data_IF_717385773457
#
_entry.id   IF_717385773457
#
_cell.length_a   1.000
_cell.length_b   1.000
_cell.length_c   1.000
_cell.angle_alpha   90.00
_cell.angle_beta   90.00
_cell.angle_gamma   90.00
#
_symmetry.space_group_name_H-M   'P 1'
#
loop_
_entity.id
_entity.type
_entity.pdbx_description
1 polymer ?
#
# COMPACT_ATOMS: atom_id res chain seq x y z
N UNK A 1 50.25 31.79 -13.01
CA UNK A 1 49.40 33.35 -13.91
C UNK A 1 49.32 32.50 -15.43
N UNK A 2 48.19 32.78 -15.45
CA UNK A 2 47.89 33.46 -17.39
C UNK A 2 47.80 32.03 -18.59
N UNK A 3 46.65 31.95 -18.84
CA UNK A 3 46.28 31.66 -20.23
C UNK A 3 46.68 31.07 -21.20
N UNK A 4 46.28 30.59 -21.83
CA UNK A 4 46.26 30.13 -23.49
C UNK A 4 44.67 29.23 -23.90
N UNK A 5 44.52 29.86 -25.38
CA UNK A 5 43.56 29.10 -25.73
C UNK A 5 43.67 28.82 -27.49
N UNK A 6 43.13 27.66 -28.11
CA UNK A 6 43.41 26.86 -29.27
C UNK A 6 42.48 26.24 -29.78
N UNK A 7 41.72 25.82 -31.06
CA UNK A 7 41.73 27.12 -32.43
C UNK A 7 40.75 26.18 -32.87
N UNK A 8 40.03 26.56 -34.22
CA UNK A 8 39.10 25.83 -35.24
C UNK A 8 39.89 25.55 -36.11
N UNK A 9 39.33 24.00 -36.75
CA UNK A 9 39.30 24.29 -38.85
C UNK A 9 38.34 22.78 -38.76
N UNK A 10 37.21 23.46 -39.55
CA UNK A 10 36.52 23.09 -41.32
C UNK A 10 37.06 21.88 -41.74
N UNK A 11 36.11 21.18 -42.67
CA UNK A 11 35.57 21.17 -44.13
C UNK A 11 34.59 21.16 -44.44
N UNK A 12 34.36 21.41 -45.81
CA UNK A 12 33.06 21.50 -46.47
C UNK A 12 33.15 19.65 -47.48
N UNK A 13 32.11 20.06 -48.57
CA UNK A 13 32.08 20.25 -49.79
C UNK A 13 30.94 20.54 -50.73
N UNK A 14 31.04 20.94 -51.95
CA UNK A 14 29.69 21.60 -52.60
C UNK A 14 29.24 20.20 -53.61
N UNK A 15 28.73 20.61 -54.97
CA UNK A 15 27.33 20.49 -55.26
C UNK A 15 26.94 19.56 -56.32
N UNK A 16 25.73 19.39 -56.44
CA UNK A 16 25.00 19.35 -57.72
C UNK A 16 23.78 19.39 -57.98
N UNK A 17 23.24 19.84 -58.89
CA UNK A 17 22.09 20.50 -59.18
C UNK A 17 21.44 19.33 -60.29
N UNK A 18 20.40 18.81 -60.09
CA UNK A 18 19.38 18.65 -61.44
C UNK A 18 18.26 18.14 -61.07
N UNK A 19 17.08 18.85 -61.99
CA UNK A 19 15.68 18.71 -62.00
C UNK A 19 14.78 17.60 -62.07
N UNK A 20 13.96 17.83 -61.26
CA UNK A 20 12.07 17.14 -62.58
C UNK A 20 11.91 15.32 -62.09
N UNK A 21 10.64 15.74 -61.22
CA UNK A 21 9.34 14.74 -61.89
C UNK A 21 8.47 14.19 -60.68
N UNK A 22 7.59 14.13 -61.11
CA UNK A 22 6.26 13.70 -61.05
C UNK A 22 6.00 13.65 -59.08
N UNK A 23 4.73 14.14 -59.01
CA UNK A 23 3.91 14.77 -57.86
C UNK A 23 3.45 13.31 -57.43
N UNK A 24 2.66 13.33 -55.93
CA UNK A 24 1.18 13.40 -55.92
C UNK A 24 0.98 13.73 -53.88
N UNK A 25 0.11 14.25 -53.94
CA UNK A 25 -0.83 14.47 -52.96
C UNK A 25 -0.73 14.10 -51.27
N UNK A 26 -0.96 14.58 -50.17
CA UNK A 26 -1.72 14.40 -49.09
C UNK A 26 -1.91 15.70 -47.73
N UNK A 27 -1.52 16.66 -47.91
CA UNK A 27 -1.51 17.48 -46.90
C UNK A 27 -2.41 18.68 -46.71
N UNK A 28 -3.35 18.98 -47.68
CA UNK A 28 -3.78 20.05 -48.03
C UNK A 28 -5.09 19.94 -47.95
N UNK A 29 -6.04 18.93 -47.50
CA UNK A 29 -7.46 18.74 -47.10
C UNK A 29 -7.92 18.80 -46.15
N UNK A 30 -7.40 18.90 -44.69
CA UNK A 30 -8.24 19.32 -43.80
C UNK A 30 -7.80 20.73 -43.09
N UNK A 31 -7.15 21.61 -43.71
CA UNK A 31 -6.91 22.92 -43.06
C UNK A 31 -8.31 23.93 -43.45
N UNK A 32 -8.93 23.86 -44.87
CA UNK A 32 -9.79 23.89 -45.73
C UNK A 32 -11.92 23.54 -45.13
N UNK A 33 -11.34 22.50 -44.70
CA UNK A 33 -12.79 22.30 -44.15
C UNK A 33 -13.45 22.46 -42.70
N UNK A 34 -12.18 22.94 -41.88
CA UNK A 34 -12.52 23.71 -40.75
C UNK A 34 -13.21 25.12 -40.72
N UNK A 35 -12.32 25.60 -41.85
CA UNK A 35 -12.92 27.36 -42.29
C UNK A 35 -14.07 27.44 -42.56
N UNK A 36 -14.51 26.38 -43.42
CA UNK A 36 -15.89 26.67 -44.42
C UNK A 36 -17.10 25.98 -43.11
N UNK A 37 -16.75 25.69 -41.94
CA UNK A 37 -17.86 24.91 -41.42
C UNK A 37 -17.99 26.01 -40.12
N UNK A 38 -17.27 27.06 -40.14
CA UNK A 38 -17.73 28.79 -39.27
C UNK A 38 -18.48 29.39 -39.89
N UNK A 39 -18.82 29.61 -41.32
CA UNK A 39 -19.65 30.65 -42.16
C UNK A 39 -21.24 30.18 -42.01
N UNK A 40 -21.83 29.15 -41.83
CA UNK A 40 -22.98 29.01 -42.57
C UNK A 40 -23.74 28.71 -40.56
N UNK A 41 -23.51 29.91 -39.69
CA UNK A 41 -24.43 30.08 -38.45
C UNK A 41 -25.25 31.14 -38.45
N UNK A 42 -26.52 30.82 -38.39
CA UNK A 42 -27.84 31.20 -38.57
C UNK A 42 -28.14 32.52 -37.15
N UNK A 43 -28.30 33.36 -37.25
CA UNK A 43 -28.44 34.01 -35.95
C UNK A 43 -29.27 33.49 -34.77
N UNK A 44 -30.33 32.71 -35.24
CA UNK A 44 -30.64 31.98 -33.64
C UNK A 44 -29.49 30.63 -33.16
N UNK A 45 -28.76 30.45 -33.83
CA UNK A 45 -27.87 29.35 -33.72
C UNK A 45 -26.80 30.32 -32.82
N UNK A 46 -26.40 31.22 -33.24
CA UNK A 46 -25.88 32.49 -32.20
C UNK A 46 -25.96 32.95 -30.94
N UNK A 47 -27.27 32.66 -30.99
CA UNK A 47 -28.16 33.04 -29.79
C UNK A 47 -28.40 32.27 -28.92
N UNK A 48 -28.79 30.85 -29.62
CA UNK A 48 -28.52 29.59 -28.92
C UNK A 48 -27.64 29.15 -28.23
N UNK A 49 -26.46 29.80 -28.79
CA UNK A 49 -25.06 29.35 -28.05
C UNK A 49 -25.10 30.84 -27.40
N UNK A 50 -25.39 31.29 -27.07
CA UNK A 50 -25.31 32.55 -26.23
C UNK A 50 -25.85 32.32 -24.69
N UNK A 51 -26.82 31.54 -24.54
CA UNK A 51 -27.64 31.08 -23.88
C UNK A 51 -27.73 29.86 -23.33
N UNK A 52 -26.66 28.66 -24.23
CA UNK A 52 -26.13 28.21 -23.85
C UNK A 52 -24.84 27.63 -23.23
N UNK A 53 -24.01 29.20 -23.89
CA UNK A 53 -22.74 29.60 -22.95
C UNK A 53 -22.88 29.89 -21.38
N UNK A 54 -24.30 30.64 -21.53
CA UNK A 54 -24.77 31.36 -19.73
C UNK A 54 -24.76 30.17 -18.65
N UNK A 55 -24.63 28.82 -19.12
CA UNK A 55 -24.51 27.64 -18.09
C UNK A 55 -22.91 27.62 -18.14
N UNK A 56 -21.95 28.27 -18.41
CA UNK A 56 -20.72 28.23 -18.01
C UNK A 56 -20.36 29.41 -16.95
N UNK A 57 -21.32 30.93 -16.75
CA UNK A 57 -21.43 31.57 -15.89
C UNK A 57 -21.85 31.53 -14.88
N UNK A 58 -23.16 30.70 -14.94
CA UNK A 58 -23.95 30.22 -13.81
C UNK A 58 -23.34 29.06 -13.68
N UNK A 59 -22.61 28.14 -13.29
CA UNK A 59 -21.81 26.89 -13.26
C UNK A 59 -20.36 27.48 -12.58
N UNK A 60 -19.82 28.70 -13.28
CA UNK A 60 -18.80 29.35 -12.27
C UNK A 60 -18.90 30.19 -11.60
N UNK A 61 -20.10 30.50 -11.27
CA UNK A 61 -20.95 31.39 -10.00
C UNK A 61 -21.22 30.70 -9.06
N UNK A 62 -21.71 29.33 -9.60
CA UNK A 62 -22.00 28.30 -9.09
C UNK A 62 -20.86 27.26 -8.26
N UNK A 63 -19.64 27.31 -8.72
CA UNK A 63 -18.98 26.98 -8.81
C UNK A 63 -17.88 27.50 -7.45
N UNK A 64 -17.52 28.48 -7.92
CA UNK A 64 -17.21 29.74 -6.84
C UNK A 64 -17.88 29.99 -6.14
N UNK A 65 -19.41 30.50 -5.80
CA UNK A 65 -20.17 30.44 -4.66
C UNK A 65 -20.26 29.11 -3.58
N UNK A 66 -20.22 27.86 -4.73
CA UNK A 66 -19.94 27.01 -3.70
C UNK A 66 -18.78 26.73 -3.08
N UNK A 67 -17.84 27.33 -3.66
CA UNK A 67 -16.71 27.09 -3.27
C UNK A 67 -16.52 28.55 -2.01
N UNK A 68 -16.73 29.42 -2.30
CA UNK A 68 -17.11 30.66 -1.13
C UNK A 68 -17.63 30.33 -0.18
N UNK A 69 -18.81 29.40 -0.31
CA UNK A 69 -20.24 28.50 1.43
C UNK A 69 -19.16 28.09 1.01
N UNK A 70 -18.24 27.51 1.18
CA UNK A 70 -17.52 25.96 1.47
C UNK A 70 -16.67 26.61 2.45
N UNK A 71 -15.59 27.44 1.74
CA UNK A 71 -14.71 28.04 2.52
C UNK A 71 -15.10 29.12 4.25
N UNK A 72 -16.48 29.70 3.65
CA UNK A 72 -16.87 30.76 4.50
C UNK A 72 -17.60 30.21 5.50
N UNK A 73 -18.12 28.93 5.25
CA UNK A 73 -19.54 28.42 5.90
C UNK A 73 -19.27 27.12 6.42
N UNK A 74 -18.61 26.50 6.16
CA UNK A 74 -18.03 24.88 6.55
C UNK A 74 -17.27 24.63 7.88
N UNK A 75 -16.73 25.59 7.94
CA UNK A 75 -15.64 26.26 9.27
C UNK A 75 -17.22 26.50 10.10
N UNK A 76 -18.02 27.30 9.56
CA UNK A 76 -18.79 27.80 11.22
C UNK A 76 -19.71 26.67 11.00
N UNK A 77 -20.06 25.68 10.75
CA UNK A 77 -20.97 24.63 10.44
C UNK A 77 -20.37 23.65 11.13
N UNK A 78 -19.38 22.89 11.08
CA UNK A 78 -18.52 22.15 11.56
C UNK A 78 -18.90 21.46 13.01
N UNK A 79 -18.63 22.71 14.03
CA UNK A 79 -18.43 22.80 15.42
C UNK A 79 -20.19 22.06 15.58
N UNK A 80 -21.07 22.37 14.77
CA UNK A 80 -22.81 21.79 15.51
C UNK A 80 -22.79 20.79 15.58
N UNK A 81 -22.92 19.72 16.31
CA UNK A 81 -23.19 18.22 16.47
C UNK A 81 -24.68 18.17 16.08
N UNK A 82 -25.24 16.96 16.13
CA UNK A 82 -26.36 16.45 15.17
C UNK A 82 -27.46 16.86 16.38
N UNK A 83 -27.25 16.58 17.73
CA UNK A 83 -28.38 17.57 18.73
C UNK A 83 -28.04 19.35 18.71
N UNK A 84 -27.31 20.06 18.42
CA UNK A 84 -26.96 21.68 18.15
C UNK A 84 -28.19 21.15 16.68
N UNK A 85 -27.73 20.72 15.73
CA UNK A 85 -29.15 20.96 14.55
C UNK A 85 -30.72 20.76 15.12
N UNK A 86 -30.63 19.63 15.95
CA UNK A 86 -31.97 19.55 16.21
C UNK A 86 -32.50 20.46 17.21
N UNK A 87 -31.60 21.13 18.16
CA UNK A 87 -32.17 22.41 19.10
C UNK A 87 -31.80 23.95 17.92
N UNK A 88 -31.15 24.07 17.05
CA UNK A 88 -31.59 25.31 16.10
C UNK A 88 -32.94 24.77 15.14
N UNK A 89 -32.91 23.83 14.77
CA UNK A 89 -33.97 23.88 13.68
C UNK A 89 -35.51 23.96 14.86
N UNK A 90 -35.08 23.18 16.27
CA UNK A 90 -36.52 23.24 16.97
C UNK A 90 -36.83 24.83 17.46
N UNK A 91 -35.50 25.70 17.74
CA UNK A 91 -35.65 26.97 17.68
C UNK A 91 -36.21 27.43 17.03
N UNK A 92 -35.94 27.84 15.74
CA UNK A 92 -36.46 28.56 14.66
C UNK A 92 -37.55 27.72 14.35
N UNK A 93 -38.17 26.63 14.36
CA UNK A 93 -39.69 26.17 14.16
C UNK A 93 -40.41 27.14 15.23
N UNK A 94 -40.33 26.92 16.64
CA UNK A 94 -40.77 27.22 17.98
C UNK A 94 -40.92 29.02 17.47
N UNK A 95 -39.86 29.70 17.05
CA UNK A 95 -39.96 31.14 17.21
C UNK A 95 -41.10 31.50 15.71
N UNK A 96 -40.99 30.72 14.65
CA UNK A 96 -41.82 31.13 13.57
C UNK A 96 -43.35 30.48 13.84
N UNK A 97 -43.27 29.62 14.51
CA UNK A 97 -44.52 29.53 14.78
C UNK A 97 -45.17 30.12 15.95
N UNK A 98 -44.57 30.51 16.60
CA UNK A 98 -45.38 31.32 17.59
C UNK A 98 -45.77 32.43 17.42
N UNK A 99 -44.49 33.57 16.49
CA UNK A 99 -44.92 34.59 16.08
C UNK A 99 -46.27 34.23 14.90
N UNK A 100 -46.21 33.95 13.73
CA UNK A 100 -47.58 33.09 13.25
C UNK A 100 -48.47 33.29 13.77
N UNK A 101 -48.56 32.04 14.47
CA UNK A 101 -50.21 31.84 15.42
C UNK A 101 -50.02 32.33 16.52
N UNK A 102 -49.17 33.86 17.41
CA UNK A 102 -49.19 34.24 18.57
C UNK A 102 -49.27 33.94 19.83
N UNK A 103 -48.99 32.80 19.68
CA UNK A 103 -48.90 31.40 20.96
C UNK A 103 -47.53 32.46 21.74
N UNK A 104 -47.66 32.65 23.20
CA UNK A 104 -46.22 33.16 23.61
C UNK A 104 -45.37 32.34 24.16
N UNK A 105 -46.11 31.14 24.52
CA UNK A 105 -45.15 30.00 24.65
C UNK A 105 -44.26 29.44 24.06
N UNK A 106 -44.86 29.15 22.78
CA UNK A 106 -43.99 28.98 21.44
C UNK A 106 -42.26 29.98 21.34
N UNK A 107 -42.98 31.02 21.66
CA UNK A 107 -41.61 32.26 21.10
C UNK A 107 -40.80 32.22 22.87
N UNK A 108 -41.16 32.10 23.83
CA UNK A 108 -40.25 31.42 25.29
C UNK A 108 -39.47 30.77 24.72
N UNK A 109 -39.87 29.28 24.33
CA UNK A 109 -39.20 28.14 24.15
C UNK A 109 -38.45 28.60 22.88
N UNK A 110 -38.29 29.55 21.91
CA UNK A 110 -37.54 29.79 21.06
C UNK A 110 -36.88 30.76 21.37
N UNK A 111 -36.89 32.00 22.19
CA UNK A 111 -35.75 32.83 22.71
C UNK A 111 -35.32 32.04 23.89
N UNK A 112 -35.10 30.80 24.80
CA UNK A 112 -34.63 30.01 25.53
C UNK A 112 -33.67 29.06 24.21
N UNK A 113 -33.82 28.76 23.78
CA UNK A 113 -33.66 27.83 22.65
C UNK A 113 -32.22 28.90 22.22
N UNK A 114 -32.47 30.04 21.57
CA UNK A 114 -31.72 30.88 21.09
C UNK A 114 -30.72 31.98 22.21
N UNK A 115 -31.02 31.59 23.48
CA UNK A 115 -29.87 32.08 24.31
C UNK A 115 -29.20 30.88 24.47
N UNK A 116 -29.64 29.61 24.80
CA UNK A 116 -28.57 28.68 24.92
C UNK A 116 -27.38 28.09 23.61
N UNK A 117 -27.63 28.58 22.57
CA UNK A 117 -27.14 28.47 21.43
C UNK A 117 -26.01 29.33 21.70
N UNK A 118 -26.25 30.74 21.70
CA UNK A 118 -25.34 31.93 22.28
C UNK A 118 -24.19 31.42 23.11
N UNK A 119 -24.92 30.75 24.27
CA UNK A 119 -24.18 30.40 25.42
C UNK A 119 -22.85 29.57 24.80
N UNK A 120 -23.86 28.25 24.04
CA UNK A 120 -22.64 27.20 23.33
C UNK A 120 -21.10 28.14 22.30
N UNK A 121 -22.04 29.05 21.75
CA UNK A 121 -20.86 29.60 20.59
C UNK A 121 -20.20 30.65 21.92
N UNK A 122 -20.21 31.35 22.36
CA UNK A 122 -19.19 31.42 23.61
C UNK A 122 -18.50 30.59 24.33
N UNK A 123 -18.42 29.02 24.66
CA UNK A 123 -17.61 28.01 25.30
C UNK A 123 -17.00 27.66 24.05
N UNK A 124 -16.90 27.82 22.96
CA UNK A 124 -16.49 27.76 21.68
C UNK A 124 -15.30 28.90 21.08
N UNK A 125 -15.87 30.12 21.18
CA UNK A 125 -14.64 31.00 20.69
C UNK A 125 -13.68 31.03 21.95
N UNK A 126 -12.89 30.73 21.53
CA UNK A 126 -11.49 30.79 21.84
C UNK A 126 -10.68 30.43 21.01
N UNK A 127 -9.04 31.11 21.12
CA UNK A 127 -8.04 31.10 20.25
C UNK A 127 -6.80 30.32 21.06
N UNK A 128 -6.96 29.25 21.31
CA UNK A 128 -6.05 28.76 21.61
C UNK A 128 -4.85 27.77 21.15
N UNK A 129 -3.52 28.30 21.23
CA UNK A 129 -2.13 28.02 19.94
C UNK A 129 -1.53 26.84 21.09
N UNK A 130 -1.61 25.78 20.40
CA UNK A 130 -1.18 24.70 21.23
C UNK A 130 0.54 24.29 20.36
N UNK A 131 1.53 24.43 20.85
CA UNK A 131 2.46 23.36 19.92
C UNK A 131 2.51 22.00 20.26
N UNK A 132 2.25 20.86 19.70
CA UNK A 132 2.04 19.74 19.88
C UNK A 132 2.82 18.96 19.53
N UNK A 133 3.61 18.01 19.94
CA UNK A 133 4.59 16.91 19.42
C UNK A 133 4.18 15.49 19.38
N UNK A 134 3.96 14.69 18.86
CA UNK A 134 3.97 13.73 19.40
C UNK A 134 4.42 12.64 18.68
N UNK A 135 5.53 12.10 19.46
CA UNK A 135 6.88 11.20 19.61
C UNK A 135 6.54 9.40 19.65
N UNK A 136 6.76 8.43 19.14
CA UNK A 136 7.09 7.12 19.20
C UNK A 136 8.05 6.47 19.65
N UNK A 137 7.92 5.95 20.54
CA UNK A 137 9.79 5.68 21.07
C UNK A 137 10.59 4.69 19.70
N UNK A 138 9.36 4.11 19.24
CA UNK A 138 9.81 2.66 18.02
C UNK A 138 8.37 2.98 17.08
N UNK A 139 8.83 2.91 15.79
CA UNK A 139 8.04 3.08 14.61
C UNK A 139 7.65 1.76 14.44
N UNK A 140 8.40 0.54 14.61
CA UNK A 140 8.26 -0.82 14.38
C UNK A 140 8.38 -1.44 15.42
N UNK A 141 7.05 -2.56 16.21
CA UNK A 141 7.10 -3.07 16.86
C UNK A 141 6.65 -4.28 16.82
N UNK A 142 7.20 -5.86 17.11
CA UNK A 142 6.81 -6.88 16.97
C UNK A 142 5.61 -6.88 17.88
N UNK A 143 4.48 -7.93 17.16
CA UNK A 143 3.37 -8.74 18.41
C UNK A 143 3.32 -8.73 19.86
N UNK A 144 2.88 -8.33 20.76
CA UNK A 144 3.18 -8.27 22.10
C UNK A 144 4.40 -7.45 23.24
N UNK A 145 5.07 -6.85 21.62
CA UNK A 145 5.85 -6.06 22.65
C UNK A 145 5.37 -4.78 23.13
N UNK A 146 5.68 -3.68 23.82
CA UNK A 146 5.34 -3.04 24.97
C UNK A 146 5.67 -1.45 23.90
N UNK A 147 4.41 -1.17 23.09
CA UNK A 147 4.92 0.46 22.30
C UNK A 147 4.46 1.29 23.03
N UNK A 148 5.06 2.24 23.23
CA UNK A 148 4.86 3.64 23.76
C UNK A 148 4.60 4.66 23.19
N UNK A 149 3.56 5.63 23.35
CA UNK A 149 3.45 6.99 22.88
C UNK A 149 3.80 8.03 23.80
N UNK A 150 4.39 9.12 23.42
CA UNK A 150 4.88 10.31 23.99
C UNK A 150 4.13 11.60 23.30
N UNK A 151 3.44 12.23 24.37
CA UNK A 151 2.94 13.65 23.74
C UNK A 151 3.44 14.83 24.30
N UNK A 152 3.55 15.72 23.83
CA UNK A 152 4.15 16.89 24.52
C UNK A 152 3.94 18.11 24.45
N UNK A 153 3.11 18.81 24.89
CA UNK A 153 1.80 19.66 24.35
C UNK A 153 2.67 21.29 25.31
N UNK A 154 3.41 22.12 24.82
CA UNK A 154 3.58 23.72 24.78
C UNK A 154 2.30 24.97 24.51
N UNK A 155 2.05 24.92 25.72
CA UNK A 155 1.27 26.41 26.07
C UNK A 155 2.05 27.46 24.85
N UNK A 156 1.98 27.23 23.62
CA UNK A 156 2.27 28.51 22.36
C UNK A 156 1.88 29.86 22.76
N UNK A 157 1.06 30.35 23.65
CA UNK A 157 -0.01 31.19 23.83
C UNK A 157 0.43 32.70 24.96
N UNK A 158 0.14 33.72 24.33
CA UNK A 158 1.02 35.08 25.36
C UNK A 158 -0.44 35.20 26.59
N UNK A 159 -1.46 34.26 26.61
CA UNK A 159 -2.89 34.00 27.68
C UNK A 159 -2.63 32.74 28.34
N UNK A 160 -3.24 32.85 29.44
CA UNK A 160 -2.97 31.22 30.08
C UNK A 160 -4.55 30.79 29.30
N UNK A 161 -3.95 29.30 29.10
CA UNK A 161 -4.88 28.20 28.68
C UNK A 161 -5.90 27.94 29.77
N UNK A 162 -7.00 27.64 29.13
CA UNK A 162 -7.99 26.98 29.92
C UNK A 162 -7.96 25.68 29.77
N UNK A 163 -8.49 25.07 30.80
CA UNK A 163 -8.55 23.28 30.80
C UNK A 163 -9.01 22.46 29.78
N UNK A 164 -8.56 22.07 28.76
CA UNK A 164 -8.93 21.49 27.60
C UNK A 164 -8.77 19.95 27.41
N UNK A 165 -9.60 19.17 27.03
CA UNK A 165 -9.04 17.95 26.23
C UNK A 165 -8.42 17.74 25.21
N UNK A 166 -7.60 16.65 24.84
CA UNK A 166 -6.94 16.46 23.84
C UNK A 166 -6.67 14.86 23.39
N UNK A 167 -7.00 14.43 22.55
CA UNK A 167 -7.67 13.11 21.75
C UNK A 167 -6.73 12.97 20.97
N UNK A 168 -5.75 11.55 21.10
CA UNK A 168 -5.19 11.08 19.92
C UNK A 168 -5.62 9.72 19.76
N UNK A 169 -5.98 9.60 18.48
CA UNK A 169 -6.46 8.29 17.95
C UNK A 169 -5.36 7.55 17.50
N UNK A 170 -5.89 5.95 18.14
CA UNK A 170 -4.40 4.84 18.44
C UNK A 170 -5.86 3.79 17.75
N UNK A 171 -5.06 3.62 16.11
CA UNK A 171 -6.30 2.65 15.97
C UNK A 171 -8.13 2.76 15.77
N UNK A 172 -8.47 2.08 16.14
CA UNK A 172 -9.75 1.93 17.23
C UNK A 172 -10.12 2.56 18.12
N UNK A 173 -9.04 2.47 19.33
CA UNK A 173 -8.74 3.00 20.36
C UNK A 173 -8.34 4.90 20.35
N UNK A 174 -9.02 5.75 21.18
CA UNK A 174 -8.66 6.93 21.52
C UNK A 174 -8.32 7.72 22.87
N UNK A 175 -7.10 7.60 22.70
CA UNK A 175 -6.32 8.31 24.67
C UNK A 175 -6.94 9.37 24.54
N UNK A 176 -7.09 9.46 25.60
CA UNK A 176 -7.67 11.61 25.83
C UNK A 176 -6.89 12.12 27.27
N UNK A 177 -6.36 13.08 27.10
CA UNK A 177 -5.34 13.62 27.75
C UNK A 177 -6.19 14.86 28.42
N UNK A 178 -5.94 14.96 29.95
CA UNK A 178 -7.04 16.24 30.48
C UNK A 178 -6.13 17.09 30.79
N UNK A 179 -6.25 18.07 29.75
CA UNK A 179 -4.78 19.31 30.36
C UNK A 179 -5.66 20.17 31.43
N UNK A 180 -4.67 20.46 32.50
CA UNK A 180 -5.30 21.55 33.55
C UNK A 180 -5.42 22.94 32.70
N UNK A 181 -5.42 24.12 33.98
CA UNK A 181 -4.77 25.16 33.04
C UNK A 181 -3.12 25.69 32.87
N UNK A 182 -2.78 25.59 31.72
CA UNK A 182 -1.89 25.89 31.77
C UNK A 182 -1.09 27.47 31.24
N UNK A 183 -0.02 28.01 31.90
CA UNK A 183 0.40 29.26 31.97
C UNK A 183 1.07 29.26 30.51
N UNK A 184 1.48 30.53 29.86
CA UNK A 184 2.30 30.83 29.16
C UNK A 184 3.54 30.45 29.30
N UNK A 185 4.16 29.16 28.10
CA UNK A 185 5.35 28.60 28.05
C UNK A 185 5.44 27.33 28.88
N UNK A 186 4.48 26.84 29.55
CA UNK A 186 4.09 25.86 30.35
C UNK A 186 4.43 24.46 29.18
N UNK A 187 4.47 22.92 30.03
CA UNK A 187 4.83 21.89 28.71
C UNK A 187 4.09 21.37 29.56
N UNK A 188 3.13 20.61 29.38
CA UNK A 188 2.75 19.25 29.49
C UNK A 188 2.97 17.96 28.71
N UNK A 189 3.56 16.49 29.38
CA UNK A 189 3.70 16.14 28.82
C UNK A 189 3.13 14.47 29.50
N UNK A 190 2.47 13.38 28.69
CA UNK A 190 1.78 12.41 29.00
C UNK A 190 2.82 11.19 28.02
N UNK A 191 2.72 9.67 28.64
CA UNK A 191 2.87 8.57 27.82
C UNK A 191 1.72 7.97 27.86
N UNK A 192 1.83 7.32 26.73
CA UNK A 192 0.53 6.17 26.42
C UNK A 192 0.98 5.22 26.15
N UNK A 193 0.24 3.62 26.49
CA UNK A 193 0.21 2.53 25.70
C UNK A 193 -0.24 2.17 24.69
N UNK A 194 0.64 1.64 23.35
CA UNK A 194 -0.09 1.41 22.18
C UNK A 194 -0.49 -0.28 22.32
N UNK A 195 -1.91 -0.23 21.90
CA UNK A 195 -2.08 -2.37 21.80
C UNK A 195 -1.57 -2.56 20.85
N UNK A 196 -0.72 -3.74 20.93
CA UNK A 196 0.08 -4.59 20.36
C UNK A 196 -0.31 -5.80 19.98
N UNK A 197 -1.91 -6.42 20.67
CA UNK A 197 -2.12 -7.78 20.66
C UNK A 197 -2.29 -8.66 19.08
N UNK A 198 -2.20 -7.88 18.12
CA UNK A 198 -2.16 -8.92 16.61
C UNK A 198 -1.08 -7.67 15.82
N UNK A 199 -0.92 -8.19 14.98
CA UNK A 199 0.19 -7.81 13.73
C UNK A 199 -0.56 -7.01 13.06
N UNK A 200 -0.38 -5.49 12.85
CA UNK A 200 -1.33 -4.67 12.04
C UNK A 200 -0.53 -3.13 11.72
N UNK A 201 -1.24 -2.32 10.66
CA UNK A 201 -0.65 -1.30 10.88
C UNK A 201 -1.31 -0.07 11.13
N UNK A 202 -1.02 0.54 12.47
CA UNK A 202 -1.80 1.20 13.37
C UNK A 202 -1.58 2.77 12.90
N UNK A 203 -2.27 3.52 12.60
CA UNK A 203 -2.18 4.87 12.50
C UNK A 203 -2.38 5.85 13.93
N UNK A 204 -1.37 6.59 14.29
CA UNK A 204 -1.48 7.18 16.10
C UNK A 204 -1.18 8.37 15.59
N UNK A 205 -2.47 9.17 15.96
CA UNK A 205 -2.52 10.41 15.89
C UNK A 205 -3.19 10.73 14.28
N UNK A 206 -4.14 11.77 14.14
CA UNK A 206 -3.59 12.71 14.44
C UNK A 206 -3.82 13.33 15.74
N UNK A 207 -3.07 14.30 16.44
CA UNK A 207 -3.60 14.92 17.76
C UNK A 207 -5.03 16.11 17.50
N UNK A 208 -5.44 16.08 18.54
CA UNK A 208 -6.94 16.83 17.96
C UNK A 208 -6.77 17.19 19.40
N UNK A 209 -7.24 18.36 19.34
CA UNK A 209 -7.61 19.52 21.03
C UNK A 209 -9.24 19.49 20.53
N UNK A 210 -9.94 18.65 21.61
CA UNK A 210 -11.34 18.87 21.27
C UNK A 210 -12.35 20.04 22.62
N UNK A 211 -13.02 20.78 22.05
CA UNK A 211 -13.77 21.56 23.29
C UNK A 211 -15.10 21.73 22.90
N UNK A 212 -15.87 21.25 23.68
CA UNK A 212 -17.23 21.42 23.69
C UNK A 212 -17.74 22.49 24.23
N UNK A 213 -19.32 22.78 24.07
CA UNK A 213 -20.18 23.39 25.37
C UNK A 213 -20.96 22.34 26.45
N UNK A 214 -21.22 23.16 27.67
CA UNK A 214 -21.52 21.71 28.54
C UNK A 214 -22.69 21.04 28.48
N UNK A 215 -23.85 21.86 26.99
CA UNK A 215 -25.20 21.11 26.73
C UNK A 215 -24.85 20.15 25.59
N UNK A 216 -23.41 19.99 24.67
CA UNK A 216 -23.06 19.44 23.73
C UNK A 216 -23.89 20.12 22.14
N UNK A 217 -23.78 21.00 22.22
CA UNK A 217 -24.94 21.68 21.26
C UNK A 217 -24.11 21.90 20.13
N UNK A 218 -22.65 21.82 20.21
CA UNK A 218 -21.26 22.42 19.62
C UNK A 218 -19.80 21.81 20.25
N UNK A 219 -19.29 21.34 19.12
CA UNK A 219 -17.82 20.57 19.49
C UNK A 219 -17.47 21.21 18.19
N UNK A 220 -16.00 21.55 19.05
CA UNK A 220 -14.98 21.95 17.31
C UNK A 220 -13.44 21.05 18.09
N UNK A 221 -13.49 20.82 17.04
CA UNK A 221 -11.61 19.93 17.23
C UNK A 221 -10.86 20.47 15.73
N UNK A 222 -10.05 20.69 16.18
CA UNK A 222 -8.63 20.91 15.59
C UNK A 222 -7.39 19.84 15.90
N UNK A 223 -6.67 20.16 15.13
CA UNK A 223 -5.99 19.23 13.96
C UNK A 223 -4.87 20.06 14.54
N UNK A 224 -3.64 19.36 15.42
CA UNK A 224 -2.28 20.02 15.46
C UNK A 224 -1.24 19.15 14.57
N UNK A 225 -1.11 17.66 14.95
CA UNK A 225 -0.16 17.18 13.71
C UNK A 225 -0.42 16.36 12.97
N UNK A 226 0.78 15.38 12.20
CA UNK A 226 -0.19 14.54 11.23
C UNK A 226 0.00 13.08 11.78
N UNK A 227 -0.94 12.08 11.44
CA UNK A 227 -0.44 10.77 11.89
C UNK A 227 0.90 10.10 11.23
N UNK A 228 1.16 9.54 12.56
CA UNK A 228 2.02 8.60 12.69
C UNK A 228 1.96 7.15 12.26
N UNK A 229 2.95 6.14 11.65
CA UNK A 229 2.80 4.94 10.95
C UNK A 229 3.20 4.12 12.23
N UNK A 230 2.81 3.42 12.86
CA UNK A 230 3.13 2.12 13.55
C UNK A 230 3.37 0.57 13.23
N UNK A 231 3.64 -0.03 12.49
CA UNK A 231 3.82 -0.90 12.30
C UNK A 231 4.08 -2.29 13.25
N UNK A 232 3.12 -3.09 13.55
CA UNK A 232 3.33 -4.45 14.45
C UNK A 232 3.48 -5.35 13.59
N UNK A 233 4.47 -6.04 13.19
CA UNK A 233 5.30 -6.92 12.68
C UNK A 233 4.86 -8.45 13.33
N UNK A 234 4.29 -9.48 12.17
CA UNK A 234 4.40 -11.11 12.69
C UNK A 234 5.76 -11.52 13.94
N UNK A 235 5.26 -12.46 14.71
CA UNK A 235 6.48 -13.08 15.26
C UNK A 235 6.87 -13.96 14.61
N UNK A 236 8.63 -13.82 14.40
CA UNK A 236 9.10 -14.76 13.51
C UNK A 236 10.35 -15.31 14.54
N UNK A 237 10.74 -16.28 13.91
CA UNK A 237 11.61 -17.33 14.17
C UNK A 237 12.92 -17.48 13.42
N UNK A 238 14.36 -17.19 13.93
CA UNK A 238 15.24 -17.10 13.24
C UNK A 238 15.34 -19.25 13.19
N UNK A 239 15.96 -18.96 11.86
CA UNK A 239 15.90 -20.62 11.47
C UNK A 239 17.34 -20.92 11.44
N UNK A 240 18.07 -22.15 12.16
CA UNK A 240 19.08 -22.64 12.36
C UNK A 240 20.00 -22.60 10.91
N UNK A 241 21.10 -22.26 11.25
CA UNK A 241 22.22 -22.34 9.82
C UNK A 241 22.31 -24.06 9.52
N UNK A 242 22.29 -24.95 10.02
CA UNK A 242 22.33 -25.89 9.54
C UNK A 242 21.07 -26.67 8.56
N UNK A 243 19.56 -25.65 8.34
CA UNK A 243 18.62 -26.11 7.43
C UNK A 243 19.18 -25.28 5.83
N UNK A 244 20.46 -24.71 5.53
CA UNK A 244 20.82 -24.72 4.27
C UNK A 244 20.51 -25.92 3.49
N UNK A 245 20.88 -26.84 3.60
CA UNK A 245 20.26 -28.06 2.61
C UNK A 245 19.44 -28.13 1.35
N UNK A 246 18.69 -27.02 1.89
CA UNK A 246 17.75 -27.14 0.73
C UNK A 246 17.93 -26.07 0.45
N UNK A 247 18.12 -24.94 0.85
CA UNK A 247 18.16 -23.27 0.76
C UNK A 247 19.13 -22.69 0.08
N UNK A 248 20.72 -23.81 0.23
CA UNK A 248 21.88 -23.28 -0.46
C UNK A 248 22.41 -24.03 -1.79
N UNK A 249 21.04 -25.29 -1.74
CA UNK A 249 21.80 -26.09 -3.13
C UNK A 249 21.05 -25.71 -4.06
N UNK A 250 20.17 -24.27 -3.99
CA UNK A 250 19.14 -23.53 -5.13
C UNK A 250 20.39 -22.72 -5.47
N UNK A 251 21.92 -22.84 -5.30
CA UNK A 251 23.29 -21.78 -6.28
C UNK A 251 23.31 -23.24 -6.64
N UNK A 252 23.49 -24.21 -6.45
CA UNK A 252 23.76 -25.53 -7.07
C UNK A 252 22.98 -26.07 -8.30
N UNK A 253 21.47 -26.08 -7.80
CA UNK A 253 20.47 -26.20 -9.39
C UNK A 253 20.51 -24.91 -10.27
N UNK A 254 21.38 -25.22 -11.27
CA UNK A 254 21.19 -24.56 -12.41
C UNK A 254 20.47 -25.22 -13.16
N UNK A 255 19.00 -24.80 -13.42
CA UNK A 255 18.26 -25.94 -14.56
C UNK A 255 19.28 -25.55 -15.84
N UNK A 256 19.83 -26.90 -15.72
CA UNK A 256 20.26 -27.25 -16.78
C UNK A 256 19.93 -26.99 -18.13
N UNK A 257 19.61 -25.99 -18.80
CA UNK A 257 18.37 -25.80 -19.68
C UNK A 257 19.77 -24.89 -20.87
N UNK A 258 20.30 -25.48 -21.54
CA UNK A 258 20.73 -25.38 -23.09
C UNK A 258 20.23 -24.23 -23.72
N UNK A 259 20.25 -23.14 -24.12
CA UNK A 259 19.77 -22.05 -24.71
C UNK A 259 20.86 -21.57 -25.95
N UNK A 260 20.22 -20.85 -27.27
CA UNK A 260 21.28 -20.19 -27.91
C UNK A 260 21.37 -18.70 -27.30
N UNK A 261 20.67 -18.43 -26.40
CA UNK A 261 20.99 -16.57 -25.63
C UNK A 261 21.36 -17.04 -23.68
N UNK A 262 22.42 -16.28 -23.54
CA UNK A 262 22.67 -15.40 -22.74
C UNK A 262 22.36 -15.81 -21.37
N UNK A 263 24.07 -16.24 -20.61
CA UNK A 263 24.89 -15.32 -20.08
C UNK A 263 26.28 -16.30 -19.32
N UNK A 264 26.00 -17.47 -19.55
CA UNK A 264 27.24 -18.01 -19.44
C UNK A 264 27.76 -18.96 -20.89
N UNK A 265 28.79 -19.02 -20.79
CA UNK A 265 29.96 -19.55 -22.29
C UNK A 265 30.17 -21.17 -21.57
N UNK A 266 29.33 -22.11 -21.98
CA UNK A 266 29.78 -23.91 -21.43
C UNK A 266 30.15 -24.15 -22.45
N UNK A 267 29.62 -24.75 -23.60
CA UNK A 267 30.74 -25.37 -24.69
C UNK A 267 30.59 -25.08 -26.10
N UNK A 268 31.44 -25.55 -26.53
CA UNK A 268 31.58 -25.07 -28.71
C UNK A 268 30.60 -26.49 -28.97
N UNK A 269 29.59 -26.16 -29.66
CA UNK A 269 29.29 -27.75 -30.42
C UNK A 269 28.64 -27.08 -31.99
N UNK A 270 28.38 -27.85 -32.96
CA UNK A 270 28.39 -27.75 -34.53
C UNK A 270 27.45 -26.69 -34.87
N UNK A 271 27.41 -26.12 -35.50
CA UNK A 271 26.24 -25.41 -35.98
C UNK A 271 24.92 -26.23 -36.89
N UNK A 272 23.93 -25.77 -36.40
CA UNK A 272 22.56 -26.25 -36.67
C UNK A 272 22.01 -25.01 -37.65
N UNK A 273 21.38 -25.48 -39.24
CA UNK A 273 20.38 -24.54 -39.50
C UNK A 273 19.25 -24.18 -38.33
N UNK A 274 19.37 -22.76 -38.26
CA UNK A 274 18.43 -22.30 -37.10
C UNK A 274 18.97 -21.59 -36.09
N UNK A 275 20.76 -21.46 -35.72
CA UNK A 275 21.32 -21.40 -35.01
C UNK A 275 21.45 -19.42 -35.34
N UNK A 276 21.63 -18.79 -34.61
CA UNK A 276 22.12 -17.17 -34.70
C UNK A 276 23.68 -17.24 -34.88
N UNK A 277 24.35 -16.89 -36.24
CA UNK A 277 25.34 -16.75 -36.58
C UNK A 277 26.12 -15.64 -36.17
N UNK A 278 25.64 -14.73 -34.64
CA UNK A 278 26.27 -13.96 -34.17
C UNK A 278 26.96 -14.40 -33.43
N UNK A 279 26.75 -16.08 -33.00
CA UNK A 279 26.98 -17.02 -31.79
C UNK A 279 28.40 -17.54 -32.29
N UNK A 280 28.54 -17.84 -33.70
CA UNK A 280 29.62 -18.61 -34.08
C UNK A 280 30.89 -17.89 -33.51
N UNK A 281 31.68 -19.03 -33.31
CA UNK A 281 32.85 -19.26 -32.90
C UNK A 281 34.49 -19.00 -33.90
N UNK A 282 33.96 -18.04 -34.35
CA UNK A 282 35.25 -18.07 -35.81
C UNK A 282 36.51 -18.66 -35.38
N UNK A 283 37.45 -18.67 -34.57
CA UNK A 283 38.74 -18.96 -34.22
C UNK A 283 38.53 -20.59 -34.04
N UNK A 284 37.59 -21.05 -33.32
CA UNK A 284 37.37 -22.70 -33.29
C UNK A 284 37.10 -22.98 -34.73
N UNK A 285 36.28 -22.42 -35.58
CA UNK A 285 35.74 -22.98 -36.60
C UNK A 285 36.66 -22.94 -37.99
N UNK A 286 37.83 -21.47 -37.75
CA UNK A 286 38.77 -21.67 -38.28
C UNK A 286 39.67 -23.11 -38.29
N UNK A 287 39.66 -23.72 -37.31
CA UNK A 287 41.04 -24.34 -36.94
C UNK A 287 40.28 -25.92 -37.16
N UNK A 288 38.66 -25.98 -36.99
CA UNK A 288 38.51 -27.30 -37.20
C UNK A 288 37.53 -27.62 -38.46
N UNK A 289 37.65 -26.63 -39.31
CA UNK A 289 37.22 -26.87 -40.94
C UNK A 289 35.48 -26.84 -40.72
N UNK A 290 34.59 -26.74 -39.34
CA UNK A 290 33.32 -26.87 -39.43
C UNK A 290 32.89 -25.46 -38.66
N UNK A 291 31.54 -25.22 -38.98
CA UNK A 291 30.68 -23.41 -37.85
C UNK A 291 30.82 -24.39 -36.72
N UNK A 292 31.35 -23.58 -35.86
CA UNK A 292 31.33 -24.30 -34.54
C UNK A 292 30.18 -22.99 -33.80
N UNK A 293 29.11 -23.03 -32.83
CA UNK A 293 28.57 -22.08 -32.04
C UNK A 293 28.99 -22.18 -30.96
N UNK A 294 28.42 -21.40 -30.16
CA UNK A 294 29.02 -20.91 -28.58
C UNK A 294 27.93 -21.49 -27.94
N UNK A 295 27.84 -22.19 -27.11
CA UNK A 295 26.28 -22.42 -26.14
C UNK A 295 26.46 -22.03 -25.05
N UNK A 296 25.16 -21.37 -24.58
CA UNK A 296 25.52 -20.48 -23.28
C UNK A 296 24.16 -21.17 -22.14
N UNK A 297 25.17 -21.22 -21.18
CA UNK A 297 23.87 -21.98 -20.04
C UNK A 297 23.06 -21.13 -19.57
N UNK A 298 21.82 -21.11 -19.46
CA UNK A 298 20.94 -20.05 -18.58
C UNK A 298 21.11 -20.11 -16.82
N UNK A 299 21.56 -19.56 -16.83
CA UNK A 299 21.69 -19.24 -15.51
C UNK A 299 20.55 -18.03 -14.81
N UNK A 300 19.47 -19.69 -14.77
CA UNK A 300 18.18 -18.72 -14.15
C UNK A 300 18.95 -18.93 -12.09
N UNK A 301 18.64 -17.77 -11.74
CA UNK A 301 18.82 -17.92 -10.55
C UNK A 301 17.76 -18.53 -9.92
N UNK A 302 18.17 -18.96 -8.77
CA UNK A 302 16.83 -19.86 -7.99
C UNK A 302 16.04 -18.91 -7.48
N UNK A 303 15.03 -19.10 -7.88
CA UNK A 303 14.00 -18.08 -7.86
C UNK A 303 13.10 -19.02 -6.48
N UNK A 304 13.07 -18.22 -5.12
CA UNK A 304 12.11 -18.83 -4.40
C UNK A 304 10.65 -18.22 -4.38
N UNK A 305 9.36 -18.79 -4.19
CA UNK A 305 8.18 -18.18 -4.48
C UNK A 305 7.53 -18.87 -3.16
N UNK A 306 7.42 -17.93 -2.60
CA UNK A 306 6.48 -17.75 -1.05
C UNK A 306 5.04 -17.77 -1.39
N UNK A 307 4.08 -18.44 -0.89
CA UNK A 307 2.88 -18.03 -1.46
C UNK A 307 1.79 -18.49 -0.08
N UNK A 308 0.90 -17.35 0.42
CA UNK A 308 -0.09 -17.61 1.45
C UNK A 308 -1.14 -17.13 1.13
N UNK A 309 -1.93 -18.43 1.59
CA UNK A 309 -3.71 -17.95 0.98
C UNK A 309 -3.94 -17.12 1.72
N UNK A 310 -4.93 -16.01 1.41
CA UNK A 310 -5.62 -14.86 2.74
C UNK A 310 -7.18 -15.32 2.62
N UNK A 311 -8.00 -16.21 1.92
CA UNK A 311 -9.41 -16.64 1.97
C UNK A 311 -9.23 -17.06 3.33
N UNK A 312 -10.50 -16.39 3.73
CA UNK A 312 -11.05 -17.09 5.33
C UNK A 312 -11.52 -18.85 5.53
N UNK A 313 -11.78 -18.98 4.49
CA UNK A 313 -12.04 -20.65 4.30
C UNK A 313 -10.96 -21.52 4.74
N UNK A 314 -10.31 -21.10 3.90
CA UNK A 314 -8.68 -22.05 3.99
C UNK A 314 -8.31 -22.16 5.56
N UNK A 315 -8.66 -21.62 6.16
CA UNK A 315 -8.43 -21.81 7.85
C UNK A 315 -9.88 -22.03 8.54
N UNK A 316 -9.34 -23.08 9.67
CA UNK A 316 -10.10 -23.11 10.79
C UNK A 316 -10.68 -21.69 11.97
N UNK A 317 -9.27 -21.49 11.81
CA UNK A 317 -9.10 -21.06 13.09
C UNK A 317 -8.63 -19.33 12.78
N UNK A 318 -8.81 -18.25 13.14
CA UNK A 318 -8.16 -16.97 12.89
C UNK A 318 -6.90 -16.75 13.15
N UNK A 319 -6.16 -17.53 14.29
CA UNK A 319 -5.08 -17.49 14.78
C UNK A 319 -4.15 -18.59 13.89
N UNK A 320 -4.70 -19.49 12.82
CA UNK A 320 -4.00 -20.11 12.36
C UNK A 320 -3.39 -19.50 10.98
N UNK A 321 -4.01 -18.32 10.61
CA UNK A 321 -3.87 -17.11 9.46
C UNK A 321 -2.72 -16.25 10.04
N UNK A 322 -2.44 -15.89 11.44
CA UNK A 322 -1.44 -15.19 12.56
C UNK A 322 -0.36 -16.15 12.00
N UNK A 323 -0.32 -17.19 12.04
CA UNK A 323 0.66 -18.31 12.41
C UNK A 323 1.46 -18.62 10.80
N UNK A 324 0.52 -18.72 9.67
CA UNK A 324 1.09 -18.62 8.93
C UNK A 324 1.64 -17.61 7.79
N UNK A 325 0.99 -16.44 8.54
CA UNK A 325 2.50 -15.18 8.24
C UNK A 325 3.26 -15.16 9.04
N UNK A 326 3.56 -15.38 10.56
CA UNK A 326 4.68 -15.96 11.08
C UNK A 326 5.74 -17.09 10.49
N UNK A 327 5.36 -17.96 9.88
CA UNK A 327 5.97 -18.90 8.97
C UNK A 327 6.40 -18.30 8.06
N UNK A 328 5.82 -17.53 7.13
CA UNK A 328 6.20 -16.77 6.09
C UNK A 328 6.89 -16.18 5.93
N UNK A 329 6.55 -15.32 7.10
CA UNK A 329 7.71 -14.24 7.73
C UNK A 329 9.05 -14.67 8.07
N UNK A 330 9.06 -15.17 8.74
CA UNK A 330 10.08 -16.58 9.23
C UNK A 330 11.22 -16.75 7.88
N UNK A 331 11.04 -17.70 7.10
CA UNK A 331 10.78 -18.29 5.90
C UNK A 331 11.57 -16.85 4.76
N UNK A 332 11.21 -16.16 4.79
CA UNK A 332 11.51 -14.73 3.95
C UNK A 332 12.10 -14.28 4.77
N UNK A 333 12.18 -13.96 5.77
CA UNK A 333 13.62 -13.25 6.49
C UNK A 333 14.70 -14.13 6.49
N UNK A 334 14.72 -15.33 6.20
CA UNK A 334 16.08 -16.45 6.05
C UNK A 334 16.14 -16.50 4.80
N UNK A 335 15.43 -16.28 3.83
CA UNK A 335 15.69 -16.43 2.41
C UNK A 335 16.48 -14.72 1.86
N UNK A 336 16.33 -13.55 2.74
CA UNK A 336 16.58 -12.03 2.35
C UNK A 336 18.00 -12.24 2.97
N UNK A 337 18.32 -12.85 4.42
CA UNK A 337 19.70 -12.96 4.76
C UNK A 337 20.31 -14.24 4.13
N UNK A 338 20.25 -14.90 3.35
CA UNK A 338 20.99 -15.83 2.41
C UNK A 338 20.90 -15.33 0.81
N UNK A 339 20.26 -14.24 0.80
CA UNK A 339 20.40 -13.20 -0.41
C UNK A 339 19.77 -13.69 -1.85
N UNK A 340 18.41 -14.35 -1.20
CA UNK A 340 18.02 -15.44 -2.63
C UNK A 340 17.27 -14.25 -3.39
N UNK A 341 16.83 -15.01 -4.91
CA UNK A 341 15.57 -14.46 -5.35
C UNK A 341 14.33 -14.58 -4.83
N UNK A 342 13.55 -14.11 -3.57
CA UNK A 342 12.84 -14.24 -2.96
C UNK A 342 11.39 -13.62 -3.58
N UNK A 343 10.30 -14.41 -3.93
CA UNK A 343 9.15 -13.92 -4.54
C UNK A 343 7.85 -13.76 -3.25
N UNK A 344 7.46 -12.97 -2.60
CA UNK A 344 6.21 -13.81 -1.60
C UNK A 344 4.85 -12.74 -2.63
N UNK A 345 3.66 -13.83 -2.62
CA UNK A 345 2.69 -13.88 -3.50
C UNK A 345 1.55 -14.24 -1.91
N UNK A 346 0.78 -13.04 -1.98
CA UNK A 346 -1.01 -13.75 -1.54
C UNK A 346 -1.75 -13.89 -2.08
N UNK A 347 -2.95 -14.37 -2.25
CA UNK A 347 -3.86 -14.51 -3.29
C UNK A 347 -4.13 -13.22 -3.88
N UNK A 348 -4.00 -11.94 -3.27
CA UNK A 348 -4.39 -10.84 -4.14
C UNK A 348 -3.16 -9.90 -4.74
N UNK A 349 -2.33 -9.92 -4.46
CA UNK A 349 -0.95 -9.10 -4.49
C UNK A 349 0.67 -9.59 -4.58
N UNK A 350 1.30 -9.56 -4.68
CA UNK A 350 3.00 -9.36 -4.61
C UNK A 350 3.57 -8.83 -3.63
N UNK A 351 4.00 -9.28 -2.41
CA UNK A 351 4.32 -7.82 -1.22
C UNK A 351 6.12 -7.74 -1.76
N UNK A 352 6.14 -6.76 -1.48
CA UNK A 352 7.89 -6.35 -1.61
C UNK A 352 8.77 -7.04 -0.74
N UNK A 353 9.50 -8.15 -0.96
CA UNK A 353 10.45 -8.80 -0.27
C UNK A 353 11.97 -8.54 -0.58
N UNK A 354 12.27 -7.09 -0.57
CA UNK A 354 13.77 -6.75 -1.15
C UNK A 354 14.12 -6.40 0.08
N UNK A 355 14.13 -6.46 0.89
CA UNK A 355 14.40 -6.54 2.20
C UNK A 355 13.94 -6.98 3.14
N UNK A 356 14.43 -7.63 4.50
CA UNK A 356 13.64 -8.20 5.67
C UNK A 356 12.72 -6.95 6.41
N UNK A 357 12.81 -5.98 6.46
CA UNK A 357 12.25 -4.64 6.80
C UNK A 357 11.15 -4.41 5.94
N UNK A 358 11.24 -4.38 4.42
CA UNK A 358 9.94 -3.88 4.15
C UNK A 358 8.83 -5.40 3.68
N UNK A 359 9.70 -6.67 3.99
CA UNK A 359 8.68 -8.08 4.21
C UNK A 359 7.94 -7.56 5.23
N UNK A 360 8.46 -7.24 6.11
CA UNK A 360 7.80 -7.55 7.30
C UNK A 360 7.20 -6.18 7.35
N UNK A 361 7.18 -5.10 7.21
CA UNK A 361 6.03 -4.07 7.04
C UNK A 361 4.86 -4.49 6.13
N UNK A 362 5.26 -5.26 4.87
CA UNK A 362 4.25 -5.25 4.06
C UNK A 362 3.09 -6.46 4.40
N UNK A 363 4.17 -7.38 5.58
CA UNK A 363 3.45 -8.46 6.10
C UNK A 363 2.50 -8.11 7.56
N UNK A 364 2.71 -6.90 7.99
CA UNK A 364 2.02 -6.17 9.24
C UNK A 364 0.85 -5.62 8.86
N UNK A 365 0.34 -5.43 7.18
CA UNK A 365 -0.60 -5.21 6.41
C UNK A 365 -1.39 -6.40 6.10
N UNK A 366 -1.02 -7.59 5.95
CA UNK A 366 -2.07 -8.28 5.11
C UNK A 366 -2.96 -8.26 6.04
N UNK A 367 -4.09 -7.96 5.22
CA UNK A 367 -5.82 -8.54 6.09
C UNK A 367 -6.41 -9.88 5.43
N UNK A 368 -7.54 -10.60 5.56
CA UNK A 368 -8.02 -11.61 4.50
C UNK A 368 -8.64 -10.88 3.26
N UNK A 369 -9.16 -11.78 2.34
CA UNK A 369 -9.46 -11.50 1.58
C UNK A 369 -11.13 -11.44 1.06
N UNK A 370 -11.82 -10.20 0.88
CA UNK A 370 -13.17 -10.15 0.54
C UNK A 370 -13.65 -11.08 -0.38
N UNK A 371 -12.65 -11.21 -1.33
CA UNK A 371 -13.12 -12.36 -2.41
C UNK A 371 -12.40 -13.52 -1.84
N UNK A 372 -13.63 -14.68 -2.44
CA UNK A 372 -13.39 -15.93 -1.93
C UNK A 372 -11.89 -17.04 -3.09
N UNK A 373 -11.03 -16.46 -2.82
CA UNK A 373 -9.88 -16.63 -3.37
C UNK A 373 -9.51 -17.95 -2.99
N UNK A 374 -9.75 -18.60 -3.71
CA UNK A 374 -8.95 -20.05 -3.13
C UNK A 374 -7.64 -20.51 -3.16
N UNK A 375 -7.11 -21.47 -2.26
CA UNK A 375 -5.82 -21.83 -1.94
C UNK A 375 -5.66 -22.25 -4.08
N UNK A 376 -6.35 -22.66 -4.24
CA UNK A 376 -5.73 -22.99 -6.14
C UNK A 376 -5.43 -21.84 -6.68
N UNK A 377 -6.11 -20.61 -6.47
CA UNK A 377 -5.74 -19.41 -7.34
C UNK A 377 -4.87 -18.79 -6.75
N UNK A 378 -4.16 -19.27 -6.02
CA UNK A 378 -2.84 -18.66 -5.27
C UNK A 378 -1.93 -19.41 -5.88
N UNK A 379 -2.21 -20.53 -6.26
CA UNK A 379 -1.30 -21.85 -7.09
C UNK A 379 -0.89 -21.56 -8.16
N UNK A 380 -2.05 -21.10 -9.05
CA UNK A 380 -2.59 -20.41 -10.71
C UNK A 380 -1.86 -19.58 -10.94
N UNK A 381 -1.81 -18.41 -9.64
CA UNK A 381 -1.48 -17.11 -10.15
C UNK A 381 0.20 -16.99 -9.84
N UNK A 382 0.85 -18.18 -9.05
CA UNK A 382 2.06 -18.21 -8.80
C UNK A 382 3.13 -18.84 -9.94
N UNK A 383 2.17 -19.57 -10.64
CA UNK A 383 2.48 -20.38 -12.17
C UNK A 383 2.49 -19.82 -12.99
N UNK A 384 1.65 -18.37 -13.29
CA UNK A 384 1.36 -17.56 -13.77
C UNK A 384 2.37 -16.72 -14.00
N UNK A 385 2.92 -15.80 -12.50
CA UNK A 385 3.69 -14.73 -12.73
C UNK A 385 5.36 -15.01 -12.13
N UNK A 386 5.24 -16.45 -11.47
CA UNK A 386 6.49 -16.71 -11.16
C UNK A 386 7.16 -18.32 -12.05
N UNK A 387 6.53 -18.36 -13.16
CA UNK A 387 7.24 -19.87 -13.54
C UNK A 387 8.61 -20.33 -13.66
N UNK A 388 9.83 -19.46 -13.49
CA UNK A 388 10.88 -19.70 -13.23
C UNK A 388 11.38 -20.13 -11.62
N UNK A 389 10.52 -20.33 -10.61
CA UNK A 389 10.36 -20.41 -9.77
C UNK A 389 11.35 -22.10 -9.41
N UNK A 390 12.26 -21.94 -8.60
CA UNK A 390 12.70 -23.20 -8.25
C UNK A 390 12.11 -23.97 -7.02
N UNK A 391 11.52 -23.08 -6.02
CA UNK A 391 10.86 -23.73 -5.12
C UNK A 391 9.97 -23.09 -4.72
N UNK A 392 8.43 -23.83 -3.95
CA UNK A 392 7.34 -23.26 -4.41
C UNK A 392 7.09 -23.67 -2.87
N UNK A 393 7.17 -22.52 -2.07
CA UNK A 393 6.08 -22.91 -0.38
C UNK A 393 5.15 -22.02 -0.13
N UNK A 394 3.68 -22.62 -0.29
CA UNK A 394 2.72 -22.36 -0.15
C UNK A 394 2.29 -22.34 1.70
N UNK A 395 1.58 -21.85 1.57
CA UNK A 395 1.08 -21.56 3.57
C UNK A 395 -0.42 -21.56 3.32
N UNK A 396 -1.50 -22.23 4.26
CA UNK A 396 -2.60 -22.37 4.62
C UNK A 396 -2.88 -22.87 5.94
N UNK A 397 -4.19 -23.06 6.14
CA UNK A 397 -4.83 -23.09 7.00
C UNK A 397 -5.42 -24.62 7.29
N UNK A 398 -6.56 -25.46 8.35
CA UNK A 398 -6.20 -26.52 8.30
C UNK A 398 -7.45 -27.14 7.31
N UNK A 399 -7.87 -25.96 6.90
CA UNK A 399 -9.60 -26.46 6.14
C UNK A 399 -8.70 -26.63 4.58
N UNK A 400 -7.14 -26.66 3.99
CA UNK A 400 -6.83 -27.14 3.14
C UNK A 400 -6.58 -28.32 3.26
N UNK A 401 -7.83 -29.18 2.26
CA UNK A 401 -7.94 -30.68 2.24
C UNK A 401 -6.46 -31.34 1.52
N UNK A 402 -5.41 -32.15 1.84
CA UNK A 402 -4.42 -32.67 1.04
C UNK A 402 -5.02 -33.28 -0.99
N UNK A 403 -5.90 -33.08 -0.91
CA UNK A 403 -6.43 -33.36 -2.62
C UNK A 403 -6.35 -31.79 -2.91
N UNK A 404 -6.74 -30.70 -2.26
CA UNK A 404 -6.57 -29.75 -3.13
C UNK A 404 -4.95 -29.41 -3.14
N UNK A 405 -3.99 -29.96 -1.89
CA UNK A 405 -2.60 -30.11 -2.84
C UNK A 405 -2.13 -30.84 -3.37
N UNK A 406 -2.82 -31.34 -3.58
CA UNK A 406 -2.30 -32.41 -4.93
C UNK A 406 -2.66 -31.55 -6.32
N UNK A 407 -4.41 -31.30 -6.69
CA UNK A 407 -4.54 -30.10 -7.37
C UNK A 407 -3.85 -29.00 -7.46
N UNK A 408 -2.93 -28.18 -6.55
CA UNK A 408 -2.00 -27.14 -6.49
C UNK A 408 -0.50 -27.43 -7.07
N UNK A 409 -0.28 -28.71 -7.12
CA UNK A 409 1.02 -29.14 -7.62
C UNK A 409 0.65 -29.40 -9.29
N UNK A 410 -0.24 -29.93 -9.97
CA UNK A 410 -0.68 -30.10 -11.10
C UNK A 410 -0.84 -28.56 -11.64
N UNK A 411 -1.30 -27.58 -10.85
CA UNK A 411 -0.80 -26.11 -11.73
C UNK A 411 0.76 -25.62 -11.69
N UNK A 412 1.84 -25.87 -10.36
CA UNK A 412 2.72 -25.21 -10.20
C UNK A 412 3.90 -25.68 -11.06
N UNK A 413 5.12 -24.90 -11.53
CA UNK A 413 5.83 -25.43 -12.72
C UNK A 413 6.20 -27.02 -12.21
N UNK A 414 6.40 -27.92 -13.20
CA UNK A 414 6.66 -29.08 -12.72
C UNK A 414 8.25 -29.55 -12.23
N UNK A 415 8.93 -28.55 -12.59
CA UNK A 415 10.49 -28.54 -12.17
C UNK A 415 10.69 -28.22 -10.86
N UNK A 416 10.07 -27.69 -10.36
CA UNK A 416 9.99 -26.37 -8.82
C UNK A 416 9.69 -27.51 -7.92
N UNK A 417 10.27 -27.47 -6.49
CA UNK A 417 10.11 -28.16 -5.55
C UNK A 417 9.41 -27.58 -5.10
N UNK A 418 8.07 -28.66 -4.49
CA UNK A 418 6.63 -27.57 -3.87
C UNK A 418 6.47 -28.60 -2.29
N UNK A 419 6.60 -27.23 -1.54
CA UNK A 419 6.18 -27.53 0.16
C UNK A 419 4.54 -26.59 0.12
N UNK A 420 3.78 -27.58 1.16
CA UNK A 420 3.10 -26.67 1.86
C UNK A 420 2.48 -26.65 3.31
N UNK A 421 2.98 -25.97 3.71
CA UNK A 421 2.87 -25.98 5.11
C UNK A 421 0.77 -25.64 5.06
N UNK A 422 0.72 -26.68 6.32
CA UNK A 422 -0.15 -26.51 6.52
C UNK A 422 -0.59 -26.56 8.07
N UNK A 423 -1.02 -25.30 8.49
CA UNK A 423 -1.15 -24.61 9.65
C UNK A 423 -2.50 -24.78 10.26
N UNK A 424 -2.49 -25.70 11.57
CA UNK A 424 -3.04 -26.55 12.48
C UNK A 424 -3.08 -26.00 13.91
N UNK A 425 -3.85 -25.68 14.65
CA UNK A 425 -3.65 -25.09 15.67
C UNK A 425 -3.46 -26.35 16.73
N UNK A 426 -2.67 -26.26 17.35
CA UNK A 426 -1.92 -27.53 18.86
C UNK A 426 -2.20 -28.52 17.97
N UNK A 427 -1.69 -28.54 16.83
CA UNK A 427 -1.29 -30.05 16.10
C UNK A 427 0.76 -30.09 16.40
N UNK A 428 0.54 -31.62 16.59
CA UNK A 428 2.82 -31.56 16.49
C UNK A 428 2.94 -31.38 15.13
N UNK A 429 4.13 -31.13 15.13
CA UNK A 429 4.94 -31.07 14.01
C UNK A 429 4.68 -32.18 12.80
N UNK A 430 4.13 -32.16 11.87
CA UNK A 430 5.12 -33.42 11.11
C UNK A 430 4.90 -33.06 9.75
N UNK A 431 5.95 -33.74 8.88
CA UNK A 431 6.33 -34.00 7.45
C UNK A 431 5.45 -35.48 7.22
N UNK A 432 4.57 -35.17 5.63
CA UNK A 432 4.75 -36.36 4.83
C UNK A 432 5.23 -36.01 3.18
N UNK A 433 5.36 -36.93 2.62
CA UNK A 433 5.40 -36.83 1.13
C UNK A 433 3.51 -36.96 0.70
N UNK A 434 3.43 -36.44 -0.22
CA UNK A 434 2.53 -36.77 -0.92
C UNK A 434 2.24 -36.33 -2.46
N UNK A 435 2.53 -37.70 -2.78
CA UNK A 435 3.48 -37.53 -4.48
C UNK A 435 5.06 -36.69 -4.30
N UNK A 436 4.64 -35.81 -5.44
CA UNK A 436 5.74 -34.84 -5.35
C UNK A 436 5.65 -33.60 -4.33
N UNK A 437 5.14 -33.73 -3.36
CA UNK A 437 5.10 -32.64 -2.16
C UNK A 437 5.25 -32.82 -0.96
N UNK A 438 5.43 -32.26 -0.48
CA UNK A 438 6.31 -31.97 0.98
C UNK A 438 5.03 -31.30 2.01
N UNK A 439 3.86 -32.21 2.28
CA UNK A 439 3.25 -31.57 3.48
C UNK A 439 3.27 -31.60 5.12
N UNK A 440 3.57 -30.29 5.19
CA UNK A 440 4.09 -29.68 6.28
C UNK A 440 3.15 -29.34 7.38
N UNK A 441 2.92 -30.20 8.30
CA UNK A 441 1.75 -29.95 9.64
C UNK A 441 2.71 -29.25 10.81
N UNK A 442 1.88 -27.99 10.95
CA UNK A 442 2.65 -27.24 12.20
C UNK A 442 1.29 -26.41 12.76
N UNK A 443 1.20 -26.57 13.90
CA UNK A 443 0.96 -25.91 15.16
C UNK A 443 1.16 -24.35 15.69
N UNK A 444 2.71 -23.72 15.87
CA UNK A 444 3.30 -22.77 16.35
C UNK A 444 4.29 -22.36 15.22
N UNK A 445 4.40 -21.30 15.33
CA UNK A 445 6.25 -20.94 14.53
C UNK A 445 7.34 -21.41 15.23
N UNK A 446 7.19 -21.41 16.16
CA UNK A 446 8.33 -21.65 17.25
C UNK A 446 8.39 -23.61 16.59
N UNK A 447 8.01 -24.36 15.77
CA UNK A 447 8.34 -25.84 15.62
C UNK A 447 8.68 -25.92 14.26
N UNK A 448 8.81 -24.29 13.52
CA UNK A 448 9.51 -24.35 12.18
C UNK A 448 10.64 -24.80 11.83
N UNK A 449 11.72 -24.81 12.65
CA UNK A 449 12.85 -24.85 12.47
C UNK A 449 12.93 -26.62 12.59
N UNK A 450 12.25 -27.42 13.70
CA UNK A 450 12.39 -28.60 13.60
C UNK A 450 11.76 -29.34 11.97
N UNK A 451 10.77 -28.71 11.65
CA UNK A 451 10.37 -29.41 10.56
C UNK A 451 11.10 -29.05 9.47
N UNK A 452 12.24 -27.49 9.23
CA UNK A 452 12.98 -27.10 8.51
C UNK A 452 13.80 -28.30 8.05
N UNK A 453 14.42 -28.59 9.33
CA UNK A 453 15.30 -29.76 9.13
C UNK A 453 15.05 -31.20 8.95
N UNK A 454 14.32 -31.28 9.23
CA UNK A 454 13.13 -32.60 8.28
C UNK A 454 13.31 -32.32 6.41
N UNK A 455 12.91 -31.42 6.27
CA UNK A 455 12.75 -31.09 4.72
C UNK A 455 13.77 -31.09 3.82
N UNK A 456 15.22 -30.61 4.70
CA UNK A 456 16.65 -30.84 4.17
C UNK A 456 16.92 -32.30 4.03
N UNK A 457 16.54 -33.11 4.72
CA UNK A 457 16.97 -34.44 4.90
C UNK A 457 16.23 -35.68 3.76
N UNK A 458 15.57 -35.17 3.21
CA UNK A 458 14.72 -35.38 2.13
C UNK A 458 14.66 -34.99 0.46
#
# INVERSE_FOLDING_TARGET
MTTAPERATSTAPPPDTDIAGVADTGASGTTRLRRAALRDRTPLQRALDAVVGDESVVSAWWRQAVRWLRVRVCPVLEPITGFGWAVLVGTAVALVAGIGLGWKELIVIGIAGALLLVGGIGFIVGRNRYRIELDLAYTRVVVGERALGRIEIHAASTKPLLPATIEVPVGKALASFHLPRMQPGDVHEDVFAIPTSRRTILQVGPVRSVRGDPVGLLRRQVKWTDPVELFVHPKTVQLDETAPGLIRDLEGITTRDLTSSDIAFHALRDYVAGDDRRYIHWKSSARTGQLMVRQFEQTRRSVLALGLSTSPDDYADPQEFETAISILGSLGLQAVRDEMDVVVQTSRRTLPATTGKRLLDALSGVEWSPRHDRFLDLAATIARQHAGASVVMLHAGANVDPMLVRRARTLLPTQARVIVFTVVRGASPKLRPIGDVALATIGSVSDLPRVMRGVALQ
#
